data_IF_510437327480
#
_entry.id   IF_510437327480
#
_cell.length_a   1.000
_cell.length_b   1.000
_cell.length_c   1.000
_cell.angle_alpha   90.00
_cell.angle_beta   90.00
_cell.angle_gamma   90.00
#
_symmetry.space_group_name_H-M   'P 1'
#
loop_
_entity.id
_entity.type
_entity.pdbx_description
1 polymer ?
#
# COMPACT_ATOMS: atom_id res chain seq x y z
N UNK A 1 9.69 -33.84 20.05
CA UNK A 1 9.10 -32.90 20.66
C UNK A 1 10.39 -31.74 19.54
N UNK A 2 10.04 -30.70 19.27
CA UNK A 2 11.14 -29.87 18.92
C UNK A 2 10.59 -29.20 17.38
N UNK A 3 9.51 -28.61 16.76
CA UNK A 3 9.48 -28.12 16.09
C UNK A 3 9.31 -26.14 16.21
N UNK A 4 9.04 -25.86 17.29
CA UNK A 4 8.79 -24.40 17.80
C UNK A 4 9.54 -23.26 17.15
N UNK A 5 10.98 -22.77 17.11
CA UNK A 5 11.56 -22.08 16.73
C UNK A 5 11.84 -21.30 15.15
N UNK A 6 11.65 -22.59 14.50
CA UNK A 6 12.02 -22.30 12.86
C UNK A 6 10.53 -22.02 12.59
N UNK A 7 9.29 -22.57 12.96
CA UNK A 7 7.93 -22.41 12.29
C UNK A 7 7.69 -20.69 13.21
N UNK A 8 7.97 -20.21 14.36
CA UNK A 8 7.93 -18.84 14.91
C UNK A 8 8.38 -17.76 13.68
N UNK A 9 10.16 -18.08 13.76
CA UNK A 9 10.79 -17.26 12.75
C UNK A 9 10.38 -16.98 11.33
N UNK A 10 9.76 -18.16 10.55
CA UNK A 10 9.39 -18.27 9.65
C UNK A 10 7.70 -16.90 9.61
N UNK A 11 7.16 -17.08 10.26
CA UNK A 11 6.13 -16.92 10.66
C UNK A 11 6.14 -14.94 10.35
N UNK A 12 7.07 -14.73 11.53
CA UNK A 12 7.33 -13.61 11.91
C UNK A 12 7.96 -12.93 10.67
N UNK A 13 8.64 -13.47 9.96
CA UNK A 13 9.25 -13.01 8.72
C UNK A 13 8.15 -12.65 7.75
N UNK A 14 7.43 -13.69 7.48
CA UNK A 14 6.45 -13.23 6.00
C UNK A 14 5.26 -12.33 6.55
N UNK A 15 4.73 -12.41 8.30
CA UNK A 15 4.02 -11.15 8.47
C UNK A 15 4.49 -10.25 8.54
N UNK A 16 5.96 -9.85 8.50
CA UNK A 16 6.75 -8.86 8.46
C UNK A 16 6.65 -8.08 7.26
N UNK A 17 6.54 -9.06 6.18
CA UNK A 17 6.39 -8.79 4.59
C UNK A 17 5.14 -7.83 4.48
N UNK A 18 4.25 -8.67 4.70
CA UNK A 18 2.64 -8.39 4.57
C UNK A 18 2.41 -7.28 5.29
N UNK A 19 3.03 -6.78 6.37
CA UNK A 19 2.32 -6.05 7.10
C UNK A 19 3.68 -3.94 5.80
N UNK A 20 4.50 -4.48 5.40
CA UNK A 20 5.10 -3.67 4.45
C UNK A 20 3.92 -3.49 3.27
N UNK A 21 3.86 -4.76 2.68
CA UNK A 21 2.58 -4.24 1.40
C UNK A 21 1.23 -3.71 2.05
N UNK A 22 0.62 -4.12 3.03
CA UNK A 22 -0.49 -3.20 3.60
C UNK A 22 -0.14 -1.97 3.50
N UNK A 23 0.72 -1.73 4.33
CA UNK A 23 1.28 -0.02 4.35
C UNK A 23 1.39 0.96 2.85
N UNK A 24 2.20 -0.16 1.88
CA UNK A 24 1.70 0.64 0.71
C UNK A 24 0.37 0.76 -0.09
N UNK A 25 -0.11 -0.62 0.00
CA UNK A 25 -1.82 -0.63 -0.06
C UNK A 25 -2.59 0.54 0.31
N UNK A 26 -2.22 0.99 1.55
CA UNK A 26 -2.80 2.07 2.26
C UNK A 26 -2.70 3.53 1.53
N UNK A 27 -1.39 3.67 1.66
CA UNK A 27 -0.60 4.80 0.69
C UNK A 27 -1.75 4.78 -0.39
N UNK A 28 -1.51 4.07 -1.50
CA UNK A 28 -2.05 3.57 -2.45
C UNK A 28 -3.62 4.44 -2.80
N UNK A 29 -4.29 3.35 -1.78
CA UNK A 29 -6.17 3.73 -1.72
C UNK A 29 -6.38 5.10 -1.20
N UNK A 30 -5.18 5.71 -0.30
CA UNK A 30 -5.16 7.06 0.14
C UNK A 30 -5.33 8.38 -0.38
N UNK A 31 -4.22 8.31 -1.49
CA UNK A 31 -3.79 8.96 -2.53
C UNK A 31 -5.14 9.11 -3.82
N UNK A 32 -5.24 7.81 -3.55
CA UNK A 32 -6.39 7.69 -5.38
C UNK A 32 -7.51 8.29 -4.70
N UNK A 33 -7.83 7.64 -3.96
CA UNK A 33 -9.01 8.06 -3.17
C UNK A 33 -9.42 9.87 -2.98
N UNK A 34 -8.35 10.60 -3.19
CA UNK A 34 -8.69 12.41 -3.44
C UNK A 34 -9.01 12.59 -4.50
N UNK A 35 -8.78 11.84 -5.58
CA UNK A 35 -9.59 12.83 -6.68
C UNK A 35 -10.82 11.85 -7.01
N UNK A 36 -11.16 11.47 -5.84
CA UNK A 36 -12.92 10.91 -5.49
C UNK A 36 -13.09 9.46 -4.73
N UNK A 37 -13.51 9.06 -3.79
CA UNK A 37 -13.68 8.65 -2.96
C UNK A 37 -14.81 6.84 -3.79
N UNK A 38 -15.12 7.74 -4.72
CA UNK A 38 -15.90 6.00 -5.59
C UNK A 38 -15.21 5.64 -6.21
N UNK A 39 -14.88 4.29 -6.10
CA UNK A 39 -14.28 3.38 -6.81
C UNK A 39 -15.28 3.02 -8.16
N UNK A 40 -16.29 3.47 -8.40
CA UNK A 40 -16.82 3.61 -9.67
C UNK A 40 -16.84 4.30 -10.75
N UNK A 41 -16.24 5.46 -10.02
CA UNK A 41 -16.15 7.09 -10.97
C UNK A 41 -14.26 7.29 -10.51
N UNK A 42 -13.77 6.42 -10.13
CA UNK A 42 -12.39 6.84 -9.93
C UNK A 42 -11.76 5.10 -10.19
N UNK A 43 -11.13 4.88 -11.69
CA UNK A 43 -10.30 3.76 -12.29
C UNK A 43 -9.15 3.22 -11.05
N UNK A 44 -8.08 4.70 -10.75
CA UNK A 44 -6.93 4.73 -9.69
C UNK A 44 -7.55 4.12 -8.73
N UNK A 45 -8.51 4.51 -8.02
CA UNK A 45 -9.05 3.92 -6.82
C UNK A 45 -9.70 2.63 -6.93
N UNK A 46 -10.48 1.82 -7.75
CA UNK A 46 -10.31 0.82 -7.91
C UNK A 46 -9.24 0.00 -8.13
N UNK A 47 -8.55 -0.04 -9.35
CA UNK A 47 -7.28 -1.03 -9.03
C UNK A 47 -6.55 -1.18 -7.91
N UNK A 48 -6.26 -0.11 -6.78
CA UNK A 48 -5.48 -0.33 -5.39
C UNK A 48 -6.82 -0.62 -4.75
N UNK A 49 -8.16 -0.65 -4.60
CA UNK A 49 -8.69 -1.27 -3.76
C UNK A 49 -9.06 -2.93 -4.49
N UNK A 50 -8.59 -3.38 -5.36
CA UNK A 50 -8.86 -5.00 -5.76
C UNK A 50 -7.39 -5.37 -5.88
N UNK A 51 -6.37 -4.88 -5.93
CA UNK A 51 -5.47 -4.98 -4.93
C UNK A 51 -4.61 -5.37 -3.69
N UNK A 52 -5.50 -4.56 -2.87
CA UNK A 52 -6.09 -4.66 -1.72
C UNK A 52 -6.50 -5.67 -1.02
N UNK A 53 -7.56 -6.20 -1.73
CA UNK A 53 -8.11 -7.10 -1.18
C UNK A 53 -7.86 -8.49 -1.78
N UNK A 54 -6.66 -8.65 -3.36
CA UNK A 54 -6.21 -9.68 -3.42
C UNK A 54 -5.06 -10.08 -2.53
N UNK A 55 -4.64 -8.71 -1.56
CA UNK A 55 -4.01 -9.25 -0.50
C UNK A 55 -4.59 -9.69 0.87
N UNK A 56 -5.74 -10.03 0.77
CA UNK A 56 -6.54 -10.58 2.34
C UNK A 56 -6.33 -9.31 2.65
N UNK A 57 -6.22 -7.70 2.44
CA UNK A 57 -6.88 -6.45 3.37
C UNK A 57 -8.47 -6.55 3.86
N UNK A 58 -8.54 -6.28 4.86
CA UNK A 58 -10.02 -6.51 5.60
C UNK A 58 -10.77 -5.29 4.77
N UNK A 59 -11.81 -5.16 4.25
CA UNK A 59 -12.92 -4.20 3.94
C UNK A 59 -12.84 -2.75 4.44
N UNK A 60 -13.01 -3.21 6.01
CA UNK A 60 -12.73 -2.37 6.78
C UNK A 60 -11.59 -1.03 6.82
N UNK A 61 -10.53 -1.78 6.71
CA UNK A 61 -9.13 -1.16 6.74
C UNK A 61 -9.19 -0.26 4.96
N UNK A 62 -9.88 -1.10 4.47
CA UNK A 62 -9.86 -0.26 2.48
C UNK A 62 -11.00 0.90 2.63
N UNK A 63 -11.98 0.98 3.63
CA UNK A 63 -12.89 1.99 3.47
C UNK A 63 -12.44 2.92 4.63
N UNK A 64 -11.07 2.79 5.36
CA UNK A 64 -11.40 3.34 6.33
C UNK A 64 -9.65 4.32 5.57
N UNK A 65 -8.90 3.84 4.41
CA UNK A 65 -7.80 4.88 3.81
C UNK A 65 -8.85 4.96 2.97
N UNK A 66 -9.76 4.67 2.25
CA UNK A 66 -10.80 6.03 1.42
C UNK A 66 -11.28 6.80 1.94
N UNK A 67 -11.90 6.98 3.58
CA UNK A 67 -12.03 7.79 3.50
C UNK A 67 -11.10 8.86 4.33
N UNK A 68 -9.93 8.52 4.72
CA UNK A 68 -8.64 9.50 4.88
C UNK A 68 -7.85 9.95 3.66
N UNK A 69 -8.22 9.48 2.33
CA UNK A 69 -8.25 9.59 0.89
C UNK A 69 -8.90 10.85 0.60
N UNK A 70 -10.34 10.98 0.51
CA UNK A 70 -11.38 11.54 0.22
C UNK A 70 -11.66 13.15 0.91
N UNK A 71 -10.61 13.08 2.24
CA UNK A 71 -10.92 14.42 2.89
C UNK A 71 -12.02 14.05 3.99
N UNK A 72 -12.49 13.25 4.15
CA UNK A 72 -13.16 13.07 5.27
C UNK A 72 -13.13 13.01 6.67
N UNK A 73 -11.60 12.81 6.89
CA UNK A 73 -10.66 12.89 8.27
C UNK A 73 -9.58 13.78 8.37
N UNK A 74 -9.39 14.93 7.50
CA UNK A 74 -8.04 15.98 7.15
C UNK A 74 -7.45 15.43 6.33
N UNK A 75 -6.61 16.62 5.81
CA UNK A 75 -5.55 15.84 4.85
C UNK A 75 -3.94 16.03 5.46
N UNK A 76 -3.74 14.67 5.19
CA UNK A 76 -2.94 14.68 5.43
C UNK A 76 -2.10 14.61 4.28
N UNK A 77 -1.27 15.73 3.67
CA UNK A 77 -0.48 16.02 2.74
C UNK A 77 0.62 15.05 2.04
N UNK A 78 0.09 13.88 2.26
CA UNK A 78 0.54 12.36 1.22
C UNK A 78 0.60 13.11 -0.26
N UNK A 79 2.42 13.28 -0.82
CA UNK A 79 2.33 13.78 -1.74
C UNK A 79 3.60 12.48 -2.68
N UNK A 80 3.23 12.51 -4.01
CA UNK A 80 3.86 11.54 -4.78
C UNK A 80 5.36 11.77 -5.55
N UNK A 81 6.34 11.12 -5.23
CA UNK A 81 7.87 11.43 -5.70
C UNK A 81 8.32 10.70 -6.56
N UNK A 82 8.76 10.76 -7.67
CA UNK A 82 9.45 9.44 -8.42
C UNK A 82 11.04 10.34 -8.53
N UNK A 83 11.86 9.41 -8.13
CA UNK A 83 13.21 9.27 -7.95
C UNK A 83 13.79 8.67 -9.27
N UNK A 84 14.44 9.07 -10.08
CA UNK A 84 15.52 8.40 -11.18
C UNK A 84 17.23 7.81 -11.47
N UNK A 85 17.46 7.54 -11.27
CA UNK A 85 18.44 6.64 -11.21
C UNK A 85 19.46 6.40 -11.23
N UNK A 86 20.69 5.59 -11.62
CA UNK A 86 21.74 4.61 -12.19
C UNK A 86 22.10 3.32 -10.89
N UNK A 87 22.64 2.42 -10.59
CA UNK A 87 23.02 1.52 -10.18
C UNK A 87 24.25 1.00 -10.84
N UNK A 88 24.64 0.01 -9.96
CA UNK A 88 26.18 -0.48 -10.44
C UNK A 88 26.12 -1.48 -11.51
N UNK A 89 26.81 -1.16 -12.78
CA UNK A 89 26.64 -1.45 -13.54
C UNK A 89 25.88 -0.58 -15.16
N UNK A 90 25.24 0.47 -14.47
CA UNK A 90 24.26 1.67 -15.60
C UNK A 90 23.29 0.88 -15.45
N UNK A 91 22.89 0.22 -14.69
CA UNK A 91 21.11 -0.38 -14.87
C UNK A 91 20.21 0.87 -14.16
N UNK A 92 19.24 1.12 -15.23
CA UNK A 92 18.45 2.34 -14.54
C UNK A 92 17.47 2.01 -13.95
N UNK A 93 16.81 2.80 -12.76
CA UNK A 93 16.08 2.48 -11.84
C UNK A 93 15.31 3.45 -11.64
N UNK A 94 13.86 3.30 -11.74
CA UNK A 94 12.63 4.32 -11.24
C UNK A 94 12.53 4.01 -10.16
N UNK A 95 12.22 4.98 -9.27
CA UNK A 95 11.09 4.34 -7.99
C UNK A 95 10.39 5.38 -7.68
N UNK A 96 9.16 4.75 -7.77
CA UNK A 96 8.32 5.73 -7.02
C UNK A 96 7.76 5.40 -5.76
N UNK A 97 7.74 6.45 -5.02
CA UNK A 97 7.85 6.80 -3.75
C UNK A 97 6.50 7.97 -3.33
N UNK A 98 5.57 7.47 -2.02
CA UNK A 98 4.83 8.34 -1.35
C UNK A 98 5.50 8.68 0.35
N UNK A 99 5.59 10.23 0.84
CA UNK A 99 5.58 10.30 1.95
C UNK A 99 4.38 11.37 2.29
#
# INVERSE_FOLDING_TARGET
MGRGPSIEGRKNAEDAKRAKVFTKLIREITVAARGGGDPATNPRLRIAVDKALSANMTKDTVERAVKRGSGAEGADNMQEIRYEGYGPGGVALIIDTMT
#
